data_IF_494407305032
#
_entry.id   IF_494407305032
#
_cell.length_a   1.000
_cell.length_b   1.000
_cell.length_c   1.000
_cell.angle_alpha   90.00
_cell.angle_beta   90.00
_cell.angle_gamma   90.00
#
_symmetry.space_group_name_H-M   'P 1'
#
loop_
_entity.id
_entity.type
_entity.pdbx_description
1 polymer ?
#
# COMPACT_ATOMS: atom_id res chain seq x y z
N UNK A 1 -12.29 -6.24 12.75
CA UNK A 1 -11.75 -5.91 11.86
C UNK A 1 -9.94 -5.85 11.57
N UNK A 2 -9.56 -6.25 10.67
CA UNK A 2 -8.24 -6.54 10.47
C UNK A 2 -7.54 -5.46 9.69
N UNK A 3 -5.79 -5.49 10.45
CA UNK A 3 -5.25 -4.65 10.07
C UNK A 3 -3.79 -5.31 9.09
N UNK A 4 -3.56 -4.76 8.14
CA UNK A 4 -2.76 -5.88 7.13
C UNK A 4 -1.52 -4.20 6.71
N UNK A 5 -0.43 -4.96 6.35
CA UNK A 5 0.80 -3.98 6.12
C UNK A 5 0.96 -4.47 4.76
N UNK A 6 1.20 -4.13 3.67
CA UNK A 6 1.65 -4.14 2.34
C UNK A 6 3.12 -3.70 1.69
N UNK A 7 3.79 -4.56 1.49
CA UNK A 7 5.46 -4.42 1.05
C UNK A 7 5.30 -4.48 -0.81
N UNK A 8 5.41 -3.76 -1.00
CA UNK A 8 5.56 -3.41 -2.63
C UNK A 8 4.22 -3.12 -3.39
N UNK A 9 3.49 -2.02 -2.73
CA UNK A 9 2.04 -1.76 -2.69
C UNK A 9 1.81 -1.29 -4.00
N UNK A 10 3.07 -0.65 -5.05
CA UNK A 10 2.67 -0.22 -5.96
C UNK A 10 3.06 -1.39 -7.10
N UNK A 11 3.34 -2.49 -6.94
CA UNK A 11 3.63 -3.59 -7.74
C UNK A 11 2.09 -4.58 -8.14
N UNK A 12 2.13 -5.41 -9.26
CA UNK A 12 1.18 -5.96 -9.50
C UNK A 12 0.08 -6.48 -8.28
N UNK A 13 0.76 -7.52 -7.63
CA UNK A 13 0.25 -7.89 -6.46
C UNK A 13 -0.53 -7.25 -5.38
N UNK A 14 0.74 -6.16 -5.54
CA UNK A 14 0.14 -4.89 -4.44
C UNK A 14 -1.13 -4.05 -4.58
N UNK A 15 -0.90 -3.94 -6.18
CA UNK A 15 -2.35 -2.88 -6.56
C UNK A 15 -3.71 -3.73 -6.50
N UNK A 16 -3.26 -5.27 -6.61
CA UNK A 16 -4.51 -6.40 -6.44
C UNK A 16 -5.02 -6.34 -4.79
N UNK A 17 -3.60 -6.24 -4.16
CA UNK A 17 -4.05 -6.45 -2.69
C UNK A 17 -5.25 -5.13 -2.23
N UNK A 18 -4.76 -4.26 -2.80
CA UNK A 18 -5.61 -3.38 -2.61
C UNK A 18 -6.72 -3.46 -3.28
N UNK A 19 -7.28 -3.55 -4.04
CA UNK A 19 -8.62 -3.66 -4.94
C UNK A 19 -9.34 -4.50 -3.92
N UNK A 20 -8.49 -5.58 -2.97
CA UNK A 20 -9.52 -6.61 -2.26
C UNK A 20 -9.83 -5.71 -1.11
N UNK A 21 -8.90 -4.89 -0.69
CA UNK A 21 -9.27 -3.81 0.24
C UNK A 21 -10.33 -2.99 0.09
N UNK A 22 -10.32 -2.26 -1.28
CA UNK A 22 -11.13 -1.26 -1.10
C UNK A 22 -12.70 -1.99 -1.21
N UNK A 23 -12.80 -3.25 -1.73
CA UNK A 23 -14.32 -3.99 -1.34
C UNK A 23 -14.62 -4.70 -0.29
N UNK A 24 -13.40 -4.62 1.08
CA UNK A 24 -13.68 -5.22 2.29
C UNK A 24 -13.68 -4.22 3.09
N UNK A 25 -14.84 -4.12 3.61
CA UNK A 25 -14.85 -2.92 4.49
C UNK A 25 -14.11 -3.45 5.82
N UNK A 26 -14.03 -4.76 6.53
CA UNK A 26 -13.47 -5.45 7.27
C UNK A 26 -11.51 -4.94 7.60
N UNK A 27 -11.20 -5.19 6.53
CA UNK A 27 -9.73 -4.59 6.29
C UNK A 27 -9.45 -3.25 6.31
N UNK A 28 -7.99 -3.27 7.05
CA UNK A 28 -7.58 -1.95 7.20
C UNK A 28 -6.16 -1.40 6.70
N UNK A 29 -5.88 -0.74 6.03
CA UNK A 29 -4.40 -0.70 5.67
C UNK A 29 -3.50 0.01 7.12
N UNK A 30 -2.71 -0.67 7.31
CA UNK A 30 -1.78 0.63 8.67
C UNK A 30 -0.24 0.53 7.81
N UNK A 31 0.00 0.17 6.92
CA UNK A 31 1.31 0.21 6.05
C UNK A 31 1.31 0.05 4.98
N UNK A 32 2.45 1.31 4.41
CA UNK A 32 2.61 0.61 3.10
C UNK A 32 3.92 1.06 3.00
N UNK A 33 4.24 0.16 1.75
CA UNK A 33 5.79 0.87 1.55
C UNK A 33 6.49 -0.03 -0.08
N UNK A 34 7.03 0.75 -0.64
CA UNK A 34 7.47 0.82 -2.18
C UNK A 34 8.64 1.29 -2.57
N UNK A 35 9.24 0.89 -3.16
CA UNK A 35 10.74 1.27 -4.31
C UNK A 35 10.31 1.69 -5.38
N UNK A 36 9.17 1.63 -6.09
CA UNK A 36 9.19 2.34 -7.68
C UNK A 36 7.95 3.28 -7.65
N UNK A 37 7.74 3.92 -8.30
CA UNK A 37 6.22 4.62 -8.45
C UNK A 37 5.99 5.28 -7.49
N UNK A 38 6.64 6.01 -7.12
CA UNK A 38 6.15 6.34 -5.59
C UNK A 38 5.03 7.90 -6.04
N UNK A 39 4.63 7.99 -7.12
CA UNK A 39 3.72 9.04 -7.61
C UNK A 39 2.34 7.96 -6.64
N UNK A 40 2.61 6.90 -7.69
CA UNK A 40 1.05 6.01 -6.98
C UNK A 40 1.01 5.65 -5.32
N UNK A 41 2.20 4.78 -5.05
CA UNK A 41 2.31 5.08 -3.45
C UNK A 41 1.42 6.81 -2.78
N UNK A 42 1.57 7.61 -3.44
CA UNK A 42 1.56 8.92 -2.44
C UNK A 42 -0.43 8.45 -2.74
N UNK A 43 -0.53 8.26 -3.71
CA UNK A 43 -2.38 8.42 -3.81
C UNK A 43 -3.06 7.05 -3.68
N UNK A 44 -2.15 5.86 -2.94
CA UNK A 44 -2.38 4.87 -2.33
C UNK A 44 -2.26 5.75 -1.05
N UNK A 45 -1.39 6.47 -0.58
CA UNK A 45 -1.47 6.51 0.93
C UNK A 45 -2.70 7.67 1.39
N UNK A 46 -2.96 8.11 0.30
CA UNK A 46 -4.08 9.18 0.49
C UNK A 46 -5.67 8.61 0.34
N UNK A 47 -5.38 7.61 -0.12
CA UNK A 47 -6.93 7.01 -0.37
C UNK A 47 -7.21 5.70 0.91
N UNK A 48 -5.81 5.41 1.27
CA UNK A 48 -6.14 4.75 2.63
C UNK A 48 -5.54 4.73 4.07
N UNK A 49 -5.13 5.99 3.82
CA UNK A 49 -4.41 6.93 5.17
C UNK A 49 -3.99 5.73 5.74
N UNK A 50 -2.99 5.22 5.62
CA UNK A 50 -2.29 4.17 6.93
C UNK A 50 -1.38 5.27 7.93
N UNK A 51 -1.08 4.44 8.50
CA UNK A 51 -0.29 4.83 10.02
C UNK A 51 1.05 5.69 9.62
N UNK A 52 1.75 4.25 8.30
CA UNK A 52 2.92 3.99 8.21
C UNK A 52 2.89 4.21 6.57
N UNK A 53 3.48 5.05 6.12
CA UNK A 53 4.12 4.58 4.67
C UNK A 53 5.76 5.02 4.69
N UNK A 54 6.41 3.83 3.74
CA UNK A 54 7.45 4.06 3.78
C UNK A 54 7.64 3.91 2.14
N UNK A 55 9.74 4.41 1.94
CA UNK A 55 9.67 4.26 0.67
C UNK A 55 11.02 3.79 0.75
N UNK A 56 11.32 2.75 0.21
CA UNK A 56 12.98 2.02 -0.22
C UNK A 56 13.23 1.90 -1.36
N UNK A 57 14.67 1.83 -1.59
CA UNK A 57 15.56 2.30 -2.38
C UNK A 57 16.38 1.00 -2.67
N UNK A 58 15.98 0.34 -4.12
CA UNK A 58 17.01 -0.88 -4.36
C UNK A 58 17.15 -0.52 -5.52
N UNK A 59 18.17 0.36 -5.50
CA UNK A 59 19.25 0.81 -6.28
C UNK A 59 20.51 -0.19 -6.37
N UNK A 60 21.13 -0.62 -7.46
CA UNK A 60 21.75 -1.39 -7.88
C UNK A 60 23.38 -1.01 -8.15
#
# INVERSE_FOLDING_TARGET
>A
MKYISIIGSTGSIGTQTLDIVRSNKDLKVTALAAGTSIDLLEKQAREFQPVIVAVYNEQR
#
